data_IF_323737856205
#
_entry.id   IF_323737856205
#
_cell.length_a   1.000
_cell.length_b   1.000
_cell.length_c   1.000
_cell.angle_alpha   90.00
_cell.angle_beta   90.00
_cell.angle_gamma   90.00
#
_symmetry.space_group_name_H-M   'P 1'
#
loop_
_entity.id
_entity.type
_entity.pdbx_description
1 polymer ?
#
# COMPACT_ATOMS: atom_id res chain seq x y z
N UNK A 1 36.15 -42.24 -54.89
CA UNK A 1 35.61 -40.82 -53.77
C UNK A 1 34.08 -40.91 -53.30
N UNK A 2 33.85 -41.15 -52.23
CA UNK A 2 32.26 -40.98 -51.61
C UNK A 2 32.58 -39.23 -51.01
N UNK A 3 31.11 -38.63 -51.04
CA UNK A 3 31.59 -37.25 -50.57
C UNK A 3 30.68 -37.76 -48.54
N UNK A 4 31.98 -37.29 -47.69
CA UNK A 4 30.95 -37.49 -46.40
C UNK A 4 30.13 -36.41 -46.07
N UNK A 5 29.29 -36.74 -45.91
CA UNK A 5 27.82 -35.76 -45.25
C UNK A 5 28.43 -35.82 -43.90
N UNK A 6 28.32 -34.22 -43.45
CA UNK A 6 28.84 -34.06 -41.88
C UNK A 6 27.08 -33.56 -41.43
N UNK A 7 26.17 -34.45 -40.15
CA UNK A 7 25.05 -33.72 -40.07
C UNK A 7 25.40 -32.38 -39.31
N UNK A 8 24.85 -31.23 -40.22
CA UNK A 8 24.28 -29.87 -39.63
C UNK A 8 23.24 -30.02 -37.90
N UNK A 9 24.14 -30.67 -36.55
CA UNK A 9 23.47 -30.10 -35.35
C UNK A 9 22.72 -28.47 -35.20
N UNK A 10 21.59 -28.92 -35.46
CA UNK A 10 20.82 -27.17 -34.86
C UNK A 10 21.18 -27.32 -33.63
N UNK A 11 22.05 -26.85 -32.76
CA UNK A 11 21.18 -26.81 -31.39
C UNK A 11 20.76 -25.84 -30.99
N UNK A 12 19.19 -26.13 -30.64
CA UNK A 12 17.70 -24.73 -30.60
C UNK A 12 18.42 -24.70 -28.25
N UNK A 13 18.73 -23.31 -28.35
CA UNK A 13 18.96 -22.65 -27.12
C UNK A 13 17.71 -22.11 -26.65
N UNK A 14 16.78 -23.20 -26.39
CA UNK A 14 15.70 -22.49 -25.16
C UNK A 14 16.30 -21.77 -24.08
N UNK A 15 16.09 -20.36 -23.99
CA UNK A 15 15.93 -19.39 -23.53
C UNK A 15 14.81 -19.64 -22.64
N UNK A 16 15.09 -20.11 -21.16
CA UNK A 16 14.21 -20.10 -20.41
C UNK A 16 14.12 -18.65 -19.36
N UNK A 17 13.52 -18.10 -20.35
CA UNK A 17 12.62 -16.79 -19.68
C UNK A 17 11.97 -16.92 -18.61
N UNK A 18 12.81 -17.04 -17.48
CA UNK A 18 12.05 -17.01 -16.11
C UNK A 18 10.93 -15.78 -16.07
N UNK A 19 10.08 -15.57 -16.38
CA UNK A 19 8.76 -14.93 -15.52
C UNK A 19 9.16 -15.03 -14.48
N UNK A 20 9.44 -13.70 -13.54
CA UNK A 20 8.80 -13.65 -12.37
C UNK A 20 7.69 -13.07 -12.26
N UNK A 21 6.95 -14.62 -11.70
CA UNK A 21 5.53 -13.89 -11.59
C UNK A 21 5.67 -13.27 -9.82
N UNK A 22 5.05 -12.21 -9.85
CA UNK A 22 4.84 -11.52 -8.70
C UNK A 22 4.47 -12.69 -7.52
N UNK A 23 4.74 -12.83 -6.58
CA UNK A 23 4.47 -13.71 -5.00
C UNK A 23 3.84 -13.05 -4.47
N UNK A 24 2.51 -14.20 -4.35
CA UNK A 24 1.38 -13.75 -3.16
C UNK A 24 2.50 -13.46 -1.41
N UNK A 25 1.84 -12.41 -1.18
CA UNK A 25 2.33 -11.90 0.15
C UNK A 25 1.11 -12.00 1.53
N UNK A 26 1.51 -12.91 2.29
CA UNK A 26 0.47 -13.35 3.22
C UNK A 26 0.00 -11.79 4.27
N UNK A 27 1.49 -11.48 4.46
CA UNK A 27 1.14 -10.00 5.41
C UNK A 27 0.77 -8.98 4.06
N UNK A 28 0.70 -9.00 3.10
CA UNK A 28 0.22 -7.90 2.07
C UNK A 28 -1.36 -8.27 2.08
N UNK A 29 -1.75 -9.65 1.93
CA UNK A 29 -3.30 -9.57 2.16
C UNK A 29 -3.75 -9.13 3.46
N UNK A 30 -3.09 -9.71 4.50
CA UNK A 30 -3.67 -8.97 6.13
C UNK A 30 -4.07 -7.91 6.04
N UNK A 31 -3.13 -6.78 5.01
CA UNK A 31 -3.21 -4.92 5.10
C UNK A 31 -4.34 -5.08 3.82
N UNK A 32 -4.90 -5.69 2.91
CA UNK A 32 -5.61 -5.32 2.00
C UNK A 32 -6.99 -5.59 2.95
N UNK A 33 -7.14 -6.71 3.05
CA UNK A 33 -8.49 -7.33 4.05
C UNK A 33 -8.85 -6.06 4.88
N UNK A 34 -7.98 -4.72 5.17
CA UNK A 34 -8.53 -3.83 5.91
C UNK A 34 -9.03 -2.42 5.02
N UNK A 35 -9.27 -2.86 3.81
CA UNK A 35 -9.74 -1.83 3.19
C UNK A 35 -11.03 -2.21 3.54
N UNK A 36 -12.22 -0.73 3.40
CA UNK A 36 -13.79 -0.75 4.17
C UNK A 36 -14.40 0.08 3.31
N UNK A 37 -15.19 -0.82 2.68
CA UNK A 37 -16.26 -0.44 2.00
C UNK A 37 -17.18 0.60 2.05
N UNK A 38 -17.39 0.39 3.48
CA UNK A 38 -18.18 1.85 4.30
C UNK A 38 -17.57 3.05 4.41
N UNK A 39 -16.04 3.13 4.52
CA UNK A 39 -15.06 4.40 4.34
C UNK A 39 -15.36 4.63 3.09
N UNK A 40 -15.31 4.27 2.06
CA UNK A 40 -15.05 4.29 0.50
C UNK A 40 -16.66 5.14 0.16
N UNK A 41 -17.86 4.48 0.53
CA UNK A 41 -19.26 5.16 0.78
C UNK A 41 -19.41 6.29 1.05
N UNK A 42 -18.81 6.30 2.20
CA UNK A 42 -18.93 7.78 3.08
C UNK A 42 -17.99 9.17 2.52
N UNK A 43 -17.16 8.86 2.14
CA UNK A 43 -16.42 9.35 1.59
C UNK A 43 -16.81 9.84 0.18
N UNK A 44 -16.98 9.05 -0.79
CA UNK A 44 -17.61 9.01 -2.02
C UNK A 44 -18.99 10.12 -2.18
N UNK A 45 -20.28 10.30 -1.03
CA UNK A 45 -20.86 10.63 -0.80
C UNK A 45 -20.69 11.98 -0.48
N UNK A 46 -19.28 12.29 0.50
CA UNK A 46 -19.11 13.54 0.95
C UNK A 46 -18.55 14.25 -0.29
N UNK A 47 -18.00 13.59 -1.15
CA UNK A 47 -17.05 14.35 -2.10
C UNK A 47 -18.30 15.02 -3.57
N UNK A 48 -18.91 14.01 -3.44
CA UNK A 48 -19.96 14.03 -4.15
C UNK A 48 -21.04 15.33 -3.72
N UNK A 49 -21.04 15.79 -2.30
CA UNK A 49 -22.11 16.88 -2.01
C UNK A 49 -21.19 18.11 -1.76
N UNK A 50 -19.97 18.41 -2.27
CA UNK A 50 -19.06 19.65 -2.57
C UNK A 50 -20.18 19.79 -3.74
N UNK A 51 -20.45 18.97 -4.50
CA UNK A 51 -20.67 19.80 -5.91
C UNK A 51 -19.78 20.22 -6.68
N UNK A 52 -20.10 20.93 -7.93
CA UNK A 52 -19.22 21.45 -9.03
C UNK A 52 -17.50 21.87 -8.09
N UNK A 53 -16.51 21.11 -8.55
CA UNK A 53 -15.16 21.80 -7.93
C UNK A 53 -14.36 22.37 -8.93
N UNK A 54 -15.01 23.40 -9.93
CA UNK A 54 -14.38 24.00 -10.50
C UNK A 54 -13.18 24.81 -10.39
N UNK A 55 -11.67 25.24 -10.56
CA UNK A 55 -11.01 26.04 -9.60
C UNK A 55 -11.77 27.62 -9.55
N UNK A 56 -11.35 28.00 -8.53
CA UNK A 56 -11.99 29.81 -8.09
C UNK A 56 -13.37 29.16 -7.23
N UNK A 57 -13.97 28.36 -7.29
CA UNK A 57 -15.09 27.98 -6.64
C UNK A 57 -14.92 27.77 -5.04
N UNK A 58 -16.25 27.78 -4.30
CA UNK A 58 -16.07 27.24 -2.75
C UNK A 58 -15.87 26.11 -2.83
N UNK A 59 -16.57 25.50 -3.65
CA UNK A 59 -16.72 23.83 -3.77
C UNK A 59 -15.60 22.87 -3.73
N UNK A 60 -14.37 23.60 -4.74
CA UNK A 60 -12.82 23.16 -4.90
C UNK A 60 -12.56 23.48 -3.25
N UNK A 61 -12.36 24.72 -3.03
CA UNK A 61 -11.63 25.27 -1.61
C UNK A 61 -12.40 24.04 -0.37
N UNK A 62 -13.49 23.35 -0.41
CA UNK A 62 -14.20 22.93 0.74
C UNK A 62 -13.65 21.61 0.69
N UNK A 63 -13.49 21.53 -0.77
CA UNK A 63 -12.81 19.50 -0.84
C UNK A 63 -11.39 19.81 -0.73
N UNK A 64 -10.65 20.71 -1.14
CA UNK A 64 -9.60 20.93 -1.00
C UNK A 64 -9.17 20.74 0.77
N UNK A 65 -9.91 21.37 2.15
CA UNK A 65 -9.77 21.54 2.92
C UNK A 65 -10.27 20.24 3.55
N UNK A 66 -11.06 19.20 2.65
CA UNK A 66 -11.77 17.89 3.25
C UNK A 66 -10.56 17.18 3.48
N UNK A 67 -10.05 16.88 2.11
CA UNK A 67 -8.71 16.37 1.91
C UNK A 67 -8.14 16.25 2.57
N UNK A 68 -6.98 17.54 3.09
CA UNK A 68 -6.11 18.10 4.39
C UNK A 68 -6.66 17.55 5.29
N UNK A 69 -7.79 17.77 5.91
CA UNK A 69 -8.50 17.24 7.17
C UNK A 69 -8.27 15.74 7.32
N UNK A 70 -8.68 14.86 5.97
CA UNK A 70 -8.51 13.23 6.37
C UNK A 70 -7.46 13.04 6.43
N UNK A 71 -6.44 13.16 5.51
CA UNK A 71 -4.95 13.33 6.06
C UNK A 71 -4.51 14.11 7.21
N UNK A 72 -4.67 14.63 7.68
CA UNK A 72 -3.96 15.02 9.63
C UNK A 72 -5.10 14.41 10.47
N UNK A 73 -6.42 14.09 10.07
CA UNK A 73 -6.95 13.08 10.97
C UNK A 73 -6.48 11.58 10.94
N UNK A 74 -5.48 10.71 10.09
CA UNK A 74 -4.90 9.89 9.68
C UNK A 74 -3.53 10.10 10.40
N UNK A 75 -3.13 11.60 10.99
CA UNK A 75 -2.13 11.35 11.62
C UNK A 75 -0.48 11.94 10.40
N UNK A 76 -1.11 11.76 8.86
CA UNK A 76 0.12 12.40 8.45
C UNK A 76 0.40 13.90 8.87
N UNK A 77 1.62 14.49 8.77
CA UNK A 77 2.23 15.87 9.10
C UNK A 77 2.79 16.20 7.85
N UNK A 78 3.77 15.51 6.99
CA UNK A 78 4.12 16.11 5.70
C UNK A 78 2.82 16.21 4.37
N UNK A 79 2.22 17.65 4.69
CA UNK A 79 1.39 17.74 3.84
C UNK A 79 1.65 19.70 3.50
N UNK A 80 1.65 19.31 1.91
CA UNK A 80 2.23 20.52 1.50
C UNK A 80 0.64 21.12 0.57
N UNK A 81 0.47 21.96 0.21
CA UNK A 81 -0.27 22.85 -0.85
C UNK A 81 0.98 23.35 -1.81
N UNK A 82 0.21 23.42 -2.99
CA UNK A 82 1.05 23.95 -4.39
C UNK A 82 0.01 25.20 -4.92
N UNK A 83 0.23 26.30 -4.69
CA UNK A 83 -0.67 27.62 -5.15
C UNK A 83 -0.49 27.43 -6.63
N UNK A 84 -1.55 27.42 -8.03
CA UNK A 84 -1.14 28.09 -8.92
C UNK A 84 -2.57 29.04 -9.38
N UNK A 85 -2.58 28.96 -10.92
CA UNK A 85 -3.67 29.41 -11.30
C UNK A 85 -4.14 28.68 -12.57
N UNK A 86 -5.66 28.19 -12.68
CA UNK A 86 -6.05 27.44 -14.27
C UNK A 86 -6.62 28.87 -14.43
N UNK A 87 -7.12 29.41 -16.02
CA UNK A 87 -7.92 30.19 -16.34
C UNK A 87 -7.47 31.55 -15.80
N UNK A 88 -6.94 31.91 -14.53
CA UNK A 88 -6.64 33.31 -13.86
C UNK A 88 -7.50 32.87 -12.54
N UNK A 89 -8.08 31.98 -12.23
CA UNK A 89 -8.81 31.08 -11.04
C UNK A 89 -7.98 30.96 -10.21
N UNK A 90 -7.61 30.54 -8.73
CA UNK A 90 -6.97 30.29 -7.95
C UNK A 90 -7.38 28.78 -7.71
N UNK A 91 -5.70 27.66 -7.64
CA UNK A 91 -6.29 26.39 -7.10
C UNK A 91 -5.41 25.89 -6.40
N UNK A 92 -5.10 24.85 -5.92
CA UNK A 92 -3.92 24.61 -5.53
C UNK A 92 -4.05 22.87 -5.90
N UNK A 93 -2.36 22.02 -5.95
CA UNK A 93 -2.47 20.66 -5.70
C UNK A 93 -2.28 20.31 -4.34
N UNK A 94 -2.64 18.86 -3.66
CA UNK A 94 -2.57 18.72 -2.64
C UNK A 94 -1.33 17.48 -2.55
N UNK A 95 -0.15 17.71 -1.51
CA UNK A 95 0.76 16.87 -1.67
C UNK A 95 1.09 16.10 -0.01
N UNK A 96 1.14 14.89 0.16
CA UNK A 96 0.85 14.19 1.05
C UNK A 96 2.17 13.55 0.94
N UNK A 97 2.82 13.65 2.21
CA UNK A 97 4.76 12.21 1.98
C UNK A 97 4.74 11.83 3.19
N UNK A 98 4.75 10.19 2.91
CA UNK A 98 5.11 9.29 3.89
C UNK A 98 6.42 8.64 3.78
N UNK A 99 7.44 9.27 4.29
CA UNK A 99 8.65 8.85 4.73
C UNK A 99 9.10 7.33 4.53
N UNK A 100 10.04 6.72 3.54
CA UNK A 100 10.30 5.35 3.61
C UNK A 100 11.56 5.29 4.52
N UNK A 101 12.11 3.84 4.52
CA UNK A 101 12.43 3.49 5.84
C UNK A 101 14.60 3.44 4.98
N UNK A 102 14.32 3.04 3.79
CA UNK A 102 15.42 2.34 3.04
C UNK A 102 16.28 3.65 2.22
N UNK A 103 14.76 4.26 1.31
CA UNK A 103 15.38 4.73 0.01
C UNK A 103 13.96 6.11 0.17
N UNK A 104 14.22 7.52 1.62
CA UNK A 104 13.69 8.07 1.86
C UNK A 104 13.44 9.52 1.11
N UNK A 105 14.17 9.36 -0.19
CA UNK A 105 14.61 10.35 -1.32
C UNK A 105 14.28 9.76 -2.48
N UNK A 106 13.40 8.02 -2.53
CA UNK A 106 13.19 7.99 -3.63
C UNK A 106 11.67 7.47 -4.05
N UNK A 107 11.30 8.10 -4.64
CA UNK A 107 9.08 8.25 -4.35
C UNK A 107 8.35 7.31 -5.11
N UNK A 108 7.62 6.79 -4.95
CA UNK A 108 6.38 6.14 -5.78
C UNK A 108 5.41 7.16 -5.50
N UNK A 109 4.90 7.66 -6.45
CA UNK A 109 3.64 8.67 -6.37
C UNK A 109 2.49 8.09 -7.22
N UNK A 110 1.51 8.48 -5.89
CA UNK A 110 0.12 7.79 -6.23
C UNK A 110 -0.44 9.03 -6.55
N UNK A 111 -1.48 9.33 -7.51
CA UNK A 111 -2.07 10.42 -8.19
C UNK A 111 -3.41 10.40 -8.38
N UNK A 112 -3.99 11.51 -8.36
CA UNK A 112 -5.39 11.70 -9.33
C UNK A 112 -6.01 12.85 -9.25
N UNK A 113 -6.72 13.40 -10.04
CA UNK A 113 -7.29 15.18 -9.57
C UNK A 113 -8.40 14.78 -8.63
N UNK A 114 -8.93 16.28 -8.23
CA UNK A 114 -9.91 16.28 -7.23
C UNK A 114 -11.19 17.45 -7.74
N UNK A 115 -10.42 18.30 -8.80
CA UNK A 115 -11.39 19.28 -9.47
C UNK A 115 -12.33 18.04 -10.27
N UNK A 116 -13.84 19.25 -10.65
CA UNK A 116 -14.60 18.07 -11.61
C UNK A 116 -15.11 19.51 -12.34
N UNK A 117 -15.28 18.88 -13.65
CA UNK A 117 -16.43 19.67 -14.87
C UNK A 117 -17.36 19.69 -14.88
N UNK A 118 -18.27 20.63 -14.93
CA UNK A 118 -19.74 20.75 -15.49
C UNK A 118 -21.11 19.29 -13.85
N UNK A 119 -20.06 19.02 -13.55
CA UNK A 119 -20.72 18.01 -11.82
C UNK A 119 -19.95 18.24 -10.81
N UNK A 120 -21.14 16.83 -9.88
CA UNK A 120 -20.23 16.32 -8.40
C UNK A 120 -19.09 15.39 -8.66
N UNK A 121 -18.94 15.11 -10.20
CA UNK A 121 -17.72 14.47 -10.22
C UNK A 121 -17.36 13.12 -9.00
N UNK A 122 -18.26 12.46 -9.10
CA UNK A 122 -18.43 11.27 -8.48
C UNK A 122 -17.63 10.30 -8.51
N UNK A 123 -17.25 9.87 -10.26
CA UNK A 123 -16.54 8.70 -10.44
C UNK A 123 -15.04 9.89 -11.62
N UNK A 124 -15.53 10.43 -11.87
CA UNK A 124 -14.33 11.52 -12.27
C UNK A 124 -14.59 13.07 -11.23
N UNK A 125 -13.39 12.89 -10.71
CA UNK A 125 -12.37 12.10 -9.97
C UNK A 125 -12.93 11.65 -8.72
N UNK A 126 -13.66 11.84 -8.73
CA UNK A 126 -14.09 11.17 -6.68
C UNK A 126 -13.89 9.81 -6.62
N UNK A 127 -13.59 9.11 -7.38
CA UNK A 127 -13.14 7.71 -7.07
C UNK A 127 -11.97 7.49 -6.85
N UNK A 128 -10.79 8.05 -7.36
CA UNK A 128 -9.29 8.48 -7.75
C UNK A 128 -8.96 8.75 -6.35
N UNK A 129 -9.92 9.74 -6.58
CA UNK A 129 -9.86 10.74 -4.76
C UNK A 129 -9.74 9.49 -3.42
N UNK A 130 -11.43 9.01 -3.57
CA UNK A 130 -11.56 8.39 -2.20
C UNK A 130 -10.40 7.08 -2.41
N UNK A 131 -10.05 6.43 -3.34
CA UNK A 131 -9.20 5.39 -2.78
C UNK A 131 -7.87 5.76 -2.48
N UNK A 132 -7.59 7.15 -2.96
CA UNK A 132 -6.08 7.56 -2.64
C UNK A 132 -6.12 7.77 -0.88
N UNK A 133 -7.23 8.38 -0.45
CA UNK A 133 -7.61 8.55 1.08
C UNK A 133 -7.30 7.47 2.02
N UNK A 134 -8.13 6.18 1.43
CA UNK A 134 -8.06 4.69 1.87
C UNK A 134 -6.93 3.85 1.78
N UNK A 135 -5.98 3.69 0.71
CA UNK A 135 -4.59 3.59 0.54
C UNK A 135 -3.70 4.38 1.94
N UNK A 136 -3.71 5.95 2.09
CA UNK A 136 -3.54 6.37 2.43
C UNK A 136 -3.60 6.29 4.09
N UNK A 137 -4.81 5.85 4.91
CA UNK A 137 -4.87 5.85 6.13
C UNK A 137 -4.33 4.02 6.31
N UNK A 138 -4.86 2.83 5.20
CA UNK A 138 -3.63 1.76 5.56
C UNK A 138 -2.42 1.48 5.69
N UNK A 139 -1.94 2.50 4.50
CA UNK A 139 -0.10 2.99 4.92
C UNK A 139 0.28 4.07 5.55
N UNK A 140 -0.63 4.17 6.18
CA UNK A 140 0.44 5.17 7.67
C UNK A 140 1.40 4.20 8.20
N UNK A 141 1.16 3.33 9.09
CA UNK A 141 1.63 2.44 9.59
C UNK A 141 2.03 1.52 9.18
N UNK A 142 2.38 1.27 8.07
CA UNK A 142 3.14 0.26 7.53
C UNK A 142 4.60 0.57 7.38
N UNK A 143 5.54 -0.30 7.37
CA UNK A 143 6.53 0.43 7.03
C UNK A 143 7.22 0.28 5.74
N UNK A 144 7.59 1.09 5.07
CA UNK A 144 7.90 0.81 3.40
C UNK A 144 9.17 1.34 3.30
N UNK A 145 9.90 0.47 2.39
CA UNK A 145 11.61 0.98 1.89
C UNK A 145 11.73 2.29 1.23
N UNK A 146 10.83 2.72 0.02
CA UNK A 146 10.63 3.46 -0.47
C UNK A 146 9.67 4.53 0.04
N UNK A 147 9.65 5.77 -0.40
CA UNK A 147 9.16 7.36 -0.22
C UNK A 147 7.03 7.20 -0.81
N UNK A 148 6.35 7.15 -0.11
CA UNK A 148 5.11 7.44 -0.97
C UNK A 148 4.63 8.92 -1.19
N UNK A 149 4.31 9.58 -2.01
CA UNK A 149 3.83 10.80 -2.01
C UNK A 149 2.70 10.54 -2.61
N UNK A 150 1.46 10.75 -1.54
CA UNK A 150 -0.19 10.92 -2.65
C UNK A 150 -0.36 12.31 -2.91
N UNK A 151 -0.79 12.57 -4.22
CA UNK A 151 -0.91 13.43 -4.77
C UNK A 151 -2.41 14.19 -5.20
N UNK A 152 -2.99 14.61 -4.62
CA UNK A 152 -4.15 15.26 -5.42
C UNK A 152 -4.69 16.15 -6.22
N UNK A 153 -4.24 16.36 -7.60
CA UNK A 153 -4.43 17.45 -8.64
C UNK A 153 -5.40 18.47 -8.62
N UNK A 154 -5.49 19.73 -9.12
CA UNK A 154 -6.13 20.11 -9.65
C UNK A 154 -6.18 21.22 -11.13
N UNK A 155 -7.33 21.02 -11.55
CA UNK A 155 -6.74 21.71 -13.32
C UNK A 155 -6.45 20.88 -14.12
N UNK A 156 -7.02 19.19 -13.84
CA UNK A 156 -6.41 17.90 -14.77
C UNK A 156 -7.67 18.49 -15.64
N UNK A 157 -9.27 18.77 -15.51
CA UNK A 157 -10.00 19.04 -16.28
C UNK A 157 -10.27 20.61 -17.48
N UNK A 158 -9.23 21.45 -16.98
CA UNK A 158 -8.46 22.35 -17.49
C UNK A 158 -7.20 21.96 -18.76
N UNK A 159 -6.97 20.69 -19.16
CA UNK A 159 -5.68 20.17 -19.47
C UNK A 159 -4.42 19.86 -19.09
N UNK A 160 -4.94 19.06 -17.88
CA UNK A 160 -3.09 18.83 -17.15
C UNK A 160 -2.61 19.81 -16.55
N UNK A 161 -3.30 21.10 -16.15
CA UNK A 161 -2.20 22.41 -15.61
C UNK A 161 -1.99 21.94 -14.32
N UNK A 162 -2.47 21.16 -13.15
CA UNK A 162 -1.99 20.66 -12.19
C UNK A 162 -1.14 20.14 -12.29
N UNK A 163 -0.85 18.83 -12.74
CA UNK A 163 0.56 17.71 -12.90
C UNK A 163 1.93 18.84 -13.81
N UNK A 164 1.49 18.95 -14.95
CA UNK A 164 2.35 19.38 -15.33
C UNK A 164 2.75 20.72 -14.80
N UNK A 165 2.08 21.95 -13.93
CA UNK A 165 3.00 22.62 -12.68
C UNK A 165 3.56 22.16 -11.94
N UNK A 166 3.20 20.66 -11.36
CA UNK A 166 3.75 19.87 -10.42
C UNK A 166 5.46 19.37 -10.90
N UNK A 167 5.31 19.17 -12.49
CA UNK A 167 6.42 18.97 -12.75
C UNK A 167 7.28 19.53 -12.70
N UNK A 168 7.62 20.73 -13.51
CA UNK A 168 7.78 21.83 -14.41
C UNK A 168 8.14 22.75 -13.05
N UNK A 169 7.66 22.62 -11.53
CA UNK A 169 7.88 23.20 -10.90
C UNK A 169 8.62 22.68 -9.52
N UNK A 170 8.89 21.15 -9.78
CA UNK A 170 9.24 20.68 -8.21
C UNK A 170 9.75 19.67 -9.39
N UNK A 171 9.05 18.96 -10.20
CA UNK A 171 9.84 17.57 -10.41
C UNK A 171 11.70 17.71 -10.66
N UNK A 172 11.21 18.50 -11.86
CA UNK A 172 12.53 18.82 -12.26
C UNK A 172 13.39 19.99 -11.78
N UNK A 173 12.85 20.81 -11.14
CA UNK A 173 13.95 22.25 -10.47
C UNK A 173 14.48 21.08 -9.73
N UNK A 174 13.72 19.87 -8.40
CA UNK A 174 14.84 19.35 -7.77
C UNK A 174 15.34 18.20 -7.77
N UNK A 175 15.32 17.93 -9.26
CA UNK A 175 15.83 16.41 -9.96
C UNK A 175 15.46 15.13 -9.31
N UNK A 176 13.86 15.29 -9.05
CA UNK A 176 13.25 14.35 -8.08
C UNK A 176 13.52 13.09 -8.69
N UNK A 177 13.97 11.95 -7.79
CA UNK A 177 13.98 10.51 -7.76
C UNK A 177 12.74 9.56 -7.64
N UNK A 178 11.93 9.58 -8.91
CA UNK A 178 10.84 9.12 -8.86
C UNK A 178 11.05 7.49 -9.41
N UNK A 179 10.78 6.81 -8.71
CA UNK A 179 10.66 5.22 -8.49
C UNK A 179 9.42 4.78 -10.02
N UNK A 180 8.17 5.34 -9.54
CA UNK A 180 7.05 5.07 -10.42
C UNK A 180 5.92 6.17 -10.34
N UNK A 181 5.20 6.61 -11.01
CA UNK A 181 3.82 7.18 -10.92
C UNK A 181 2.74 6.48 -11.19
N UNK A 182 1.79 6.36 -10.05
CA UNK A 182 0.53 5.47 -10.34
C UNK A 182 -0.57 6.53 -10.39
N UNK A 183 -1.11 6.28 -11.58
CA UNK A 183 -2.02 7.71 -11.70
C UNK A 183 -3.69 6.53 -12.16
N UNK A 184 -4.95 7.22 -10.58
CA UNK A 184 -6.01 6.91 -10.73
C UNK A 184 -6.63 7.92 -10.97
N UNK A 185 -7.50 7.42 -11.76
CA UNK A 185 -8.74 7.89 -13.19
C UNK A 185 -9.95 7.50 -12.91
N UNK A 186 -10.81 7.82 -12.66
CA UNK A 186 -12.35 6.87 -13.55
C UNK A 186 -12.65 6.02 -13.07
N UNK A 187 -12.32 5.17 -11.46
CA UNK A 187 -12.52 4.01 -11.33
C UNK A 187 -13.48 3.50 -10.82
N UNK A 188 -14.68 4.32 -11.13
CA UNK A 188 -16.05 4.21 -10.27
C UNK A 188 -17.31 2.75 -11.12
N UNK A 189 -16.93 2.46 -12.03
CA UNK A 189 -17.67 1.30 -12.31
C UNK A 189 -18.88 2.13 -13.06
N UNK A 190 -20.09 1.50 -13.48
CA UNK A 190 -21.21 1.89 -14.08
C UNK A 190 -22.41 1.23 -13.28
N UNK A 191 -23.11 1.74 -12.65
CA UNK A 191 -24.44 1.20 -11.82
C UNK A 191 -25.24 -0.11 -12.28
N UNK A 192 -25.17 -1.05 -12.03
CA UNK A 192 -26.04 -2.19 -12.95
C UNK A 192 -25.68 -3.43 -13.98
N UNK A 193 -24.31 -2.54 -14.09
CA UNK A 193 -23.14 -3.03 -15.23
C UNK A 193 -22.29 -4.12 -14.17
N UNK A 194 -21.85 -5.25 -14.99
CA UNK A 194 -20.88 -6.04 -14.53
C UNK A 194 -19.41 -5.76 -14.68
N UNK A 195 -19.35 -5.33 -13.42
CA UNK A 195 -17.67 -4.08 -13.14
C UNK A 195 -16.72 -5.37 -12.74
N UNK A 196 -16.55 -6.21 -13.54
CA UNK A 196 -15.50 -7.43 -12.96
C UNK A 196 -14.18 -7.10 -13.32
N UNK A 197 -13.84 -6.18 -13.97
CA UNK A 197 -12.52 -5.87 -14.77
C UNK A 197 -11.69 -4.26 -14.86
N UNK A 198 -10.38 -4.60 -14.34
CA UNK A 198 -9.93 -2.94 -14.18
C UNK A 198 -9.12 -3.10 -15.96
N UNK A 199 -9.08 -1.65 -16.35
CA UNK A 199 -8.00 -1.52 -17.32
C UNK A 199 -6.41 -1.11 -16.20
N UNK A 200 -5.13 -1.43 -16.87
CA UNK A 200 -4.29 -1.27 -16.25
C UNK A 200 -3.16 -0.11 -17.53
N UNK A 201 -2.98 0.44 -17.41
CA UNK A 201 -2.58 1.53 -18.72
C UNK A 201 -0.67 1.59 -18.55
N UNK A 202 -0.15 1.46 -19.98
CA UNK A 202 1.13 1.64 -19.80
C UNK A 202 1.57 2.85 -20.90
N UNK A 203 2.83 3.31 -20.32
CA UNK A 203 3.16 4.05 -21.56
C UNK A 203 3.47 3.49 -23.03
N UNK A 204 3.69 4.28 -24.45
CA UNK A 204 3.98 4.02 -25.63
C UNK A 204 4.26 4.79 -26.18
N UNK A 205 4.30 6.17 -25.32
CA UNK A 205 4.51 7.32 -26.20
C UNK A 205 5.60 7.21 -27.00
N UNK A 206 6.21 7.63 -28.68
CA UNK A 206 7.49 7.63 -29.07
C UNK A 206 8.37 8.51 -28.48
N UNK A 207 7.69 9.58 -27.36
CA UNK A 207 9.07 10.60 -27.03
C UNK A 207 8.84 11.01 -25.94
N UNK A 208 9.28 10.97 -24.87
CA UNK A 208 10.19 9.96 -24.87
C UNK A 208 10.10 8.30 -24.84
N UNK A 209 10.78 7.42 -25.55
CA UNK A 209 10.00 6.15 -25.74
C UNK A 209 11.66 4.94 -24.21
N UNK A 210 12.34 5.61 -23.40
CA UNK A 210 13.29 4.86 -22.92
C UNK A 210 12.81 4.85 -21.79
N UNK A 211 11.58 4.99 -21.93
CA UNK A 211 10.44 5.16 -19.92
C UNK A 211 9.47 3.63 -20.51
N UNK A 212 9.40 3.55 -21.61
CA UNK A 212 7.98 2.55 -21.95
C UNK A 212 8.15 1.16 -21.90
N UNK A 213 9.53 0.64 -22.03
CA UNK A 213 9.57 -0.96 -21.47
C UNK A 213 9.40 -0.85 -19.76
N UNK A 214 10.28 0.23 -19.25
CA UNK A 214 9.74 -0.01 -17.86
C UNK A 214 8.43 -0.02 -17.25
N UNK A 215 7.81 1.20 -17.69
CA UNK A 215 6.03 1.39 -17.64
C UNK A 215 5.24 0.20 -18.09
N UNK A 216 5.42 -0.84 -19.49
CA UNK A 216 5.01 -2.03 -19.65
C UNK A 216 5.20 -3.04 -18.04
N UNK A 217 6.47 -3.22 -17.65
CA UNK A 217 7.17 -4.16 -16.75
C UNK A 217 5.99 -3.63 -15.18
N UNK A 218 5.98 -2.54 -15.29
CA UNK A 218 5.17 -1.91 -13.64
C UNK A 218 4.06 -2.21 -14.10
N UNK A 219 3.34 -2.05 -15.04
CA UNK A 219 2.01 -2.27 -15.48
C UNK A 219 1.15 -4.06 -15.49
N UNK A 220 2.60 -4.35 -15.86
CA UNK A 220 2.32 -6.23 -15.52
C UNK A 220 2.23 -6.14 -14.08
N UNK A 221 2.97 -5.90 -13.41
CA UNK A 221 3.31 -6.33 -11.95
C UNK A 221 2.21 -5.80 -11.04
N UNK A 222 1.75 -4.55 -11.88
CA UNK A 222 0.42 -3.66 -11.11
C UNK A 222 -1.07 -5.08 -11.84
N UNK A 223 -0.83 -5.65 -12.71
CA UNK A 223 -1.68 -5.90 -13.13
C UNK A 223 -1.82 -7.79 -12.45
N UNK A 224 -0.82 -8.23 -11.99
CA UNK A 224 -0.73 -9.18 -11.02
C UNK A 224 -1.12 -9.13 -9.97
N UNK A 225 -0.76 -7.91 -9.29
CA UNK A 225 -1.31 -7.25 -8.13
C UNK A 225 -2.74 -7.57 -7.94
N UNK A 226 -3.50 -7.33 -9.18
CA UNK A 226 -4.83 -7.27 -8.87
C UNK A 226 -5.79 -8.91 -9.08
N UNK A 227 -4.52 -9.52 -9.88
CA UNK A 227 -4.96 -11.08 -9.49
C UNK A 227 -4.92 -11.88 -8.27
N UNK A 228 -3.95 -11.08 -7.47
CA UNK A 228 -3.10 -11.85 -6.09
C UNK A 228 -4.25 -11.16 -5.10
N UNK A 229 -4.83 -9.88 -4.89
CA UNK A 229 -5.20 -8.95 -4.20
C UNK A 229 -6.69 -8.73 -4.08
N UNK A 230 -7.60 -8.81 -5.15
CA UNK A 230 -8.65 -8.76 -5.66
C UNK A 230 -9.22 -9.58 -6.63
N UNK A 231 -11.20 -9.54 -6.24
CA UNK A 231 -11.36 -10.06 -7.03
C UNK A 231 -11.82 -9.84 -8.80
N UNK A 232 -11.13 -8.20 -9.08
CA UNK A 232 -11.20 -8.35 -10.72
C UNK A 232 -9.97 -8.86 -11.40
N UNK A 233 -10.52 -9.09 -13.09
CA UNK A 233 -9.68 -9.18 -13.77
C UNK A 233 -9.13 -7.92 -14.03
N UNK A 234 -8.32 -8.66 -15.03
CA UNK A 234 -7.18 -6.96 -15.60
C UNK A 234 -7.33 -7.48 -17.32
N UNK A 235 -7.14 -5.74 -17.97
CA UNK A 235 -6.95 -5.50 -19.41
C UNK A 235 -5.95 -4.34 -19.59
N UNK A 236 -4.53 -4.89 -19.72
CA UNK A 236 -3.72 -4.06 -20.27
C UNK A 236 -3.96 -3.15 -21.48
N UNK A 237 -3.88 -1.95 -21.37
CA UNK A 237 -3.91 -0.59 -22.82
C UNK A 237 -2.88 -0.01 -22.26
N UNK A 238 -3.30 1.15 -23.25
CA UNK A 238 -2.25 2.35 -23.14
C UNK A 238 -2.85 3.55 -22.56
N UNK A 239 -1.69 4.73 -21.59
CA UNK A 239 -2.05 5.76 -21.17
C UNK A 239 -2.11 6.57 -22.44
N UNK A 240 -3.37 7.60 -21.96
CA UNK A 240 -3.66 8.67 -23.30
C UNK A 240 -3.90 9.94 -22.97
N UNK A 241 -4.27 10.04 -21.42
CA UNK A 241 -5.11 11.41 -21.21
C UNK A 241 -5.71 11.35 -19.67
N UNK A 242 -4.39 11.27 -18.70
CA UNK A 242 -4.69 11.90 -17.39
C UNK A 242 -3.27 12.74 -17.00
N UNK A 243 -3.08 13.17 -15.61
CA UNK A 243 -2.17 13.47 -14.70
C UNK A 243 -0.20 12.55 -14.78
N UNK A 244 -0.62 11.56 -15.08
CA UNK A 244 0.73 10.85 -15.45
C UNK A 244 1.70 11.58 -16.94
N UNK A 245 0.12 12.24 -17.64
CA UNK A 245 1.05 12.16 -19.03
C UNK A 245 2.63 13.65 -18.66
N UNK A 246 2.03 14.60 -17.61
CA UNK A 246 3.39 15.24 -17.96
C UNK A 246 4.72 14.83 -16.83
N UNK A 247 4.74 13.34 -16.50
CA UNK A 247 5.58 12.77 -15.91
C UNK A 247 6.21 11.72 -17.07
N UNK A 248 5.36 11.31 -17.90
CA UNK A 248 5.52 10.43 -19.18
C UNK A 248 6.70 11.00 -19.93
N UNK A 249 5.77 12.65 -20.52
CA UNK A 249 6.58 13.88 -21.04
C UNK A 249 8.22 13.94 -20.66
N UNK A 250 8.32 13.60 -19.32
CA UNK A 250 9.34 14.15 -18.79
C UNK A 250 10.46 12.82 -18.51
N UNK A 251 9.98 11.33 -19.08
CA UNK A 251 10.82 10.07 -19.21
C UNK A 251 10.64 9.50 -17.73
N UNK A 252 9.82 10.01 -16.91
CA UNK A 252 9.73 9.09 -15.78
C UNK A 252 8.61 7.92 -16.08
N UNK A 253 8.54 6.82 -15.24
CA UNK A 253 8.21 5.47 -15.48
C UNK A 253 6.72 5.67 -14.84
N UNK A 254 5.43 5.80 -15.85
CA UNK A 254 4.53 5.63 -15.16
C UNK A 254 3.74 4.51 -15.60
N UNK A 255 2.14 4.41 -15.08
CA UNK A 255 1.18 2.96 -15.17
C UNK A 255 0.04 3.98 -14.62
N UNK A 256 -1.52 3.84 -14.80
CA UNK A 256 -2.75 4.06 -14.27
C UNK A 256 -3.70 2.85 -13.87
N UNK A 257 -4.82 3.44 -13.70
CA UNK A 257 -5.94 2.31 -13.58
C UNK A 257 -7.25 3.19 -14.16
N UNK A 258 -7.64 2.64 -14.56
CA UNK A 258 -9.05 3.03 -15.39
C UNK A 258 -9.86 1.98 -15.63
N UNK A 259 -11.61 2.33 -15.46
CA UNK A 259 -12.70 1.71 -15.49
C UNK A 259 -12.60 1.04 -16.94
N UNK A 260 -13.14 -0.55 -17.21
CA UNK A 260 -13.53 -1.46 -18.02
C UNK A 260 -14.58 -0.45 -18.40
N UNK A 261 -15.58 -0.97 -18.07
CA UNK A 261 -17.06 -0.18 -18.38
C UNK A 261 -17.12 1.59 -18.70
N UNK A 262 -16.71 2.09 -19.16
CA UNK A 262 -16.71 3.72 -18.94
C UNK A 262 -18.29 3.64 -18.48
N UNK A 263 -18.03 5.18 -17.59
CA UNK A 263 -19.49 5.32 -17.52
C UNK A 263 -19.45 6.80 -18.24
N UNK A 264 -20.69 6.76 -18.58
CA UNK A 264 -21.52 7.86 -19.81
C UNK A 264 -21.96 9.00 -18.98
N UNK A 265 -21.72 9.24 -18.24
CA UNK A 265 -21.75 10.94 -17.07
C UNK A 265 -20.83 11.64 -16.77
N UNK A 266 -19.43 11.38 -17.25
CA UNK A 266 -17.87 12.09 -16.88
C UNK A 266 -18.92 13.57 -17.39
N UNK A 267 -18.05 14.70 -16.43
CA UNK A 267 -18.47 16.02 -17.31
C UNK A 267 -19.89 16.34 -17.11
N UNK A 268 -20.44 15.70 -16.42
CA UNK A 268 -21.89 16.07 -16.64
C UNK A 268 -22.70 15.73 -14.81
N UNK A 269 -24.01 16.97 -15.06
CA UNK A 269 -24.71 16.65 -13.24
C UNK A 269 -24.89 15.10 -13.19
N UNK A 270 -24.78 14.19 -14.10
CA UNK A 270 -25.21 12.84 -13.46
C UNK A 270 -23.81 12.19 -13.21
N UNK A 271 -23.00 12.39 -13.33
CA UNK A 271 -21.65 11.85 -12.43
C UNK A 271 -22.02 11.90 -10.71
N UNK A 272 -22.57 11.13 -10.28
CA UNK A 272 -23.59 10.84 -8.94
C UNK A 272 -22.92 9.58 -8.49
N UNK A 273 -22.70 9.37 -7.18
CA UNK A 273 -22.27 7.56 -6.80
C UNK A 273 -23.73 6.72 -7.07
N UNK A 274 -24.94 7.24 -7.53
CA UNK A 274 -26.13 6.62 -7.42
C UNK A 274 -25.60 5.95 -8.82
N UNK A 275 -25.21 6.65 -9.42
CA UNK A 275 -24.67 5.77 -11.27
C UNK A 275 -23.69 5.27 -11.42
N UNK A 276 -22.39 5.31 -10.22
CA UNK A 276 -21.33 4.36 -10.15
C UNK A 276 -22.04 3.19 -9.19
N UNK A 277 -20.49 2.15 -9.04
CA UNK A 277 -20.98 1.23 -8.38
C UNK A 277 -19.36 1.40 -7.21
N UNK A 278 -20.06 1.60 -6.16
CA UNK A 278 -19.02 1.68 -4.79
C UNK A 278 -18.47 0.25 -4.24
N UNK A 279 -18.35 -0.81 -5.10
CA UNK A 279 -18.32 -1.92 -4.61
C UNK A 279 -17.13 -2.05 -5.75
N UNK A 280 -17.40 -2.07 -6.77
CA UNK A 280 -15.86 -2.19 -8.24
C UNK A 280 -14.79 -1.23 -6.95
N UNK A 281 -15.44 0.16 -6.81
CA UNK A 281 -14.26 0.76 -6.19
C UNK A 281 -13.54 0.52 -5.19
N UNK A 282 -14.14 -0.39 -4.20
CA UNK A 282 -13.79 -1.29 -3.37
C UNK A 282 -12.40 -2.52 -3.66
N UNK A 283 -13.41 -3.26 -4.94
CA UNK A 283 -12.13 -4.16 -5.28
C UNK A 283 -11.24 -3.43 -5.82
N UNK A 284 -11.28 -2.32 -6.87
CA UNK A 284 -10.24 -1.57 -7.38
C UNK A 284 -8.96 -1.11 -6.19
N UNK A 285 -9.31 -0.35 -5.35
CA UNK A 285 -9.25 -0.27 -3.88
C UNK A 285 -7.72 -1.51 -3.27
N UNK A 286 -8.57 -2.26 -3.14
CA UNK A 286 -8.10 -3.86 -2.99
C UNK A 286 -6.56 -3.80 -3.68
N UNK A 287 -6.71 -4.49 -4.82
CA UNK A 287 -5.68 -4.09 -6.19
C UNK A 287 -4.56 -3.60 -6.11
N UNK A 288 -5.33 -2.18 -6.13
CA UNK A 288 -3.99 -0.55 -6.40
C UNK A 288 -3.41 -0.57 -4.72
N UNK A 289 -3.90 -1.24 -3.81
CA UNK A 289 -3.63 -0.74 -2.15
C UNK A 289 -2.29 -2.55 -2.34
N UNK A 290 -2.44 -3.33 -3.19
CA UNK A 290 -1.52 -4.64 -3.36
C UNK A 290 -0.87 -3.93 -4.10
N UNK A 291 -0.70 -3.19 -5.22
CA UNK A 291 0.25 -2.99 -5.86
C UNK A 291 1.26 -1.79 -5.58
N UNK A 292 0.84 -0.87 -4.19
CA UNK A 292 1.37 -0.01 -3.81
C UNK A 292 2.01 -0.58 -2.43
N UNK A 293 1.83 -1.80 -1.96
CA UNK A 293 2.45 -2.06 -1.31
C UNK A 293 3.91 -3.30 -1.59
N UNK A 294 3.69 -3.70 -3.05
CA UNK A 294 4.53 -4.62 -3.98
C UNK A 294 5.68 -3.05 -4.30
N UNK A 295 5.12 -2.35 -5.04
CA UNK A 295 6.31 -0.92 -5.52
C UNK A 295 7.09 0.08 -4.34
N UNK A 296 5.85 0.18 -2.92
CA UNK A 296 6.55 1.04 -1.91
C UNK A 296 7.78 -0.64 -1.25
N UNK A 297 7.49 -1.40 -1.35
CA UNK A 297 8.14 -2.61 -0.91
C UNK A 297 8.02 -2.67 0.76
N UNK A 298 6.69 -2.97 1.02
CA UNK A 298 6.46 -3.17 1.97
C UNK A 298 7.22 -4.22 3.18
N UNK A 299 7.46 -4.17 4.29
CA UNK A 299 8.12 -4.19 5.21
C UNK A 299 7.19 -5.00 6.80
N UNK A 300 6.92 -6.06 6.61
CA UNK A 300 6.09 -6.38 8.19
C UNK A 300 7.21 -6.02 9.17
N UNK A 301 6.85 -4.86 10.03
CA UNK A 301 7.82 -5.01 10.91
C UNK A 301 7.69 -6.17 12.00
N UNK A 302 8.86 -6.78 12.31
CA UNK A 302 9.29 -7.86 12.86
C UNK A 302 9.13 -7.60 14.12
N UNK A 303 8.07 -6.79 14.45
CA UNK A 303 7.95 -6.57 16.30
C UNK A 303 8.50 -7.45 17.06
N UNK A 304 10.45 -7.62 16.82
CA UNK A 304 10.24 -7.61 18.30
C UNK A 304 9.84 -6.89 19.33
N UNK A 305 8.58 -6.85 19.38
CA UNK A 305 8.43 -6.07 20.59
C UNK A 305 9.18 -7.06 21.60
N UNK A 306 10.22 -6.29 21.84
CA UNK A 306 10.87 -6.68 23.35
C UNK A 306 9.74 -6.13 24.31
N UNK A 307 9.14 -6.83 24.37
CA UNK A 307 7.54 -6.61 25.38
C UNK A 307 7.55 -6.24 26.29
N UNK A 308 6.80 -5.76 26.68
CA UNK A 308 6.50 -5.14 28.42
C UNK A 308 6.29 -6.76 28.76
N UNK A 309 6.29 -8.41 27.97
CA UNK A 309 6.36 -9.13 28.91
C UNK A 309 7.45 -9.57 29.99
N UNK A 310 8.47 -9.48 29.03
CA UNK A 310 10.23 -9.95 29.41
C UNK A 310 10.31 -8.74 30.45
N UNK A 311 9.85 -7.49 30.68
CA UNK A 311 9.87 -6.45 31.35
C UNK A 311 8.88 -6.96 32.81
N UNK A 312 8.01 -7.35 32.59
CA UNK A 312 6.59 -7.98 33.00
C UNK A 312 7.21 -9.28 34.04
N UNK A 313 8.36 -10.28 33.82
CA UNK A 313 8.46 -11.05 34.63
C UNK A 313 9.76 -10.90 35.17
N UNK A 314 9.72 -11.63 36.47
CA UNK A 314 11.04 -11.93 37.14
C UNK A 314 11.04 -13.33 37.75
N UNK A 315 12.06 -13.97 37.48
CA UNK A 315 12.93 -15.44 37.71
C UNK A 315 13.83 -15.49 38.92
N UNK A 316 13.18 -15.76 39.97
CA UNK A 316 13.95 -15.87 41.54
C UNK A 316 13.75 -17.09 42.09
N UNK A 317 14.93 -17.54 42.76
CA UNK A 317 16.41 -17.63 42.15
C UNK A 317 16.76 -17.98 41.23
N UNK A 318 17.95 -17.13 40.30
CA UNK A 318 18.48 -17.77 39.34
C UNK A 318 19.50 -17.07 39.45
N UNK A 319 20.96 -17.95 39.63
CA UNK A 319 21.27 -19.58 39.33
C UNK A 319 20.24 -20.10 40.30
N UNK A 320 19.28 -21.31 40.06
CA UNK A 320 19.02 -21.81 41.59
C UNK A 320 19.69 -23.74 41.60
N UNK A 321 18.55 -24.47 42.66
CA UNK A 321 18.60 -25.90 42.69
C UNK A 321 17.72 -26.52 41.95
N UNK A 322 16.90 -25.58 40.95
CA UNK A 322 15.72 -26.49 40.33
C UNK A 322 14.69 -26.09 40.73
N UNK A 323 14.69 -25.30 41.87
CA UNK A 323 13.36 -24.82 42.35
C UNK A 323 13.50 -22.99 42.34
N UNK A 324 12.47 -22.27 41.96
CA UNK A 324 12.37 -20.90 41.18
C UNK A 324 11.03 -20.17 41.12
N UNK A 325 11.02 -19.24 41.46
CA UNK A 325 9.52 -18.92 41.43
C UNK A 325 9.47 -17.56 39.97
N UNK A 326 8.41 -17.62 39.53
CA UNK A 326 8.10 -16.89 38.03
C UNK A 326 7.03 -15.90 38.78
N UNK A 327 7.98 -14.69 38.94
CA UNK A 327 6.75 -13.79 39.41
C UNK A 327 6.15 -12.87 38.08
N UNK A 328 5.03 -12.60 38.06
CA UNK A 328 4.23 -11.89 37.33
C UNK A 328 3.66 -10.41 37.62
N UNK A 329 4.41 -9.52 37.16
CA UNK A 329 3.87 -8.27 37.55
C UNK A 329 2.62 -7.29 37.10
N UNK A 330 2.33 -7.89 36.21
CA UNK A 330 0.80 -7.65 35.22
C UNK A 330 0.00 -9.17 35.72
N UNK A 331 -1.29 -8.55 36.30
CA UNK A 331 -2.25 -9.71 36.18
C UNK A 331 -2.44 -10.08 34.69
N UNK A 332 -2.27 -11.35 33.85
CA UNK A 332 -1.72 -11.56 32.94
C UNK A 332 -3.41 -12.36 32.42
N UNK A 333 -3.87 -12.42 31.49
CA UNK A 333 -5.28 -12.45 30.92
C UNK A 333 -5.22 -14.12 31.26
N UNK A 334 -6.17 -15.27 31.25
CA UNK A 334 -5.95 -16.58 31.68
C UNK A 334 -5.20 -17.81 31.49
N UNK A 335 -4.43 -17.65 30.20
CA UNK A 335 -3.78 -18.19 29.19
C UNK A 335 -2.13 -18.11 29.09
N UNK A 336 -1.21 -17.70 30.06
CA UNK A 336 0.15 -17.61 30.18
C UNK A 336 0.70 -19.33 30.04
N UNK A 337 1.20 -19.75 29.27
CA UNK A 337 2.15 -21.07 28.59
C UNK A 337 3.45 -21.19 28.92
N UNK A 338 3.83 -21.79 29.77
CA UNK A 338 5.60 -21.71 29.78
C UNK A 338 5.91 -22.93 29.41
N UNK A 339 6.77 -22.69 28.35
CA UNK A 339 8.00 -24.62 27.82
C UNK A 339 9.62 -24.00 28.53
N UNK A 340 10.22 -25.58 28.66
CA UNK A 340 11.67 -25.08 28.79
C UNK A 340 12.09 -26.28 27.98
N UNK A 341 13.20 -25.81 27.48
CA UNK A 341 13.96 -26.19 26.42
C UNK A 341 15.40 -26.29 26.95
N UNK A 342 15.96 -27.72 26.41
CA UNK A 342 17.44 -27.52 26.93
C UNK A 342 18.66 -27.02 25.55
N UNK A 343 19.57 -27.21 25.80
CA UNK A 343 20.81 -26.66 24.69
C UNK A 343 20.57 -27.32 23.51
N UNK A 344 19.89 -28.23 23.26
CA UNK A 344 19.70 -28.87 22.07
C UNK A 344 18.08 -28.53 21.46
N UNK A 345 17.43 -27.80 22.11
CA UNK A 345 15.97 -27.33 21.52
C UNK A 345 15.18 -28.24 22.06
N UNK A 346 15.51 -29.43 22.88
CA UNK A 346 14.12 -30.43 23.36
C UNK A 346 13.14 -29.52 24.39
N UNK A 347 12.15 -30.03 24.16
CA UNK A 347 11.24 -29.61 25.67
C UNK A 347 11.41 -30.23 26.84
N UNK A 348 11.89 -29.69 27.68
CA UNK A 348 12.27 -31.00 29.47
C UNK A 348 10.97 -30.79 30.30
N UNK A 349 10.27 -29.62 30.07
CA UNK A 349 8.96 -28.48 30.65
C UNK A 349 8.17 -27.98 30.28
N UNK A 350 6.96 -28.00 30.75
CA UNK A 350 5.78 -27.21 30.28
C UNK A 350 4.30 -27.32 31.43
N UNK A 351 4.07 -26.23 31.53
CA UNK A 351 2.94 -25.82 32.04
C UNK A 351 2.03 -24.55 31.70
N UNK A 352 1.08 -24.11 32.59
CA UNK A 352 0.26 -22.98 32.52
C UNK A 352 0.44 -22.16 33.79
N UNK A 353 0.80 -21.17 33.41
CA UNK A 353 0.58 -20.18 35.13
C UNK A 353 -0.76 -19.57 35.10
N UNK A 354 -0.76 -19.54 36.21
CA UNK A 354 -2.30 -19.23 36.42
C UNK A 354 -2.55 -18.25 37.84
N UNK A 355 -1.39 -17.84 38.51
CA UNK A 355 -1.07 -16.94 39.42
C UNK A 355 -0.38 -15.88 39.27
N UNK A 356 -0.25 -14.45 40.31
CA UNK A 356 0.64 -13.57 39.92
C UNK A 356 1.85 -14.25 40.38
N UNK A 357 2.22 -15.41 41.30
CA UNK A 357 3.48 -16.08 41.85
C UNK A 357 3.54 -17.00 41.23
N UNK A 358 4.64 -18.14 40.84
CA UNK A 358 4.37 -19.33 40.52
C UNK A 358 5.51 -20.03 40.49
N UNK A 359 5.36 -20.85 41.66
CA UNK A 359 6.72 -21.77 42.13
C UNK A 359 7.49 -22.84 41.15
N UNK A 360 8.00 -22.86 40.14
CA UNK A 360 8.68 -24.04 39.06
C UNK A 360 9.41 -25.06 40.24
N UNK A 361 9.64 -26.39 40.25
CA UNK A 361 9.89 -27.13 40.94
C UNK A 361 10.78 -27.99 39.17
N UNK A 362 12.13 -28.16 39.22
CA UNK A 362 12.67 -28.58 37.81
C UNK A 362 14.40 -29.10 38.52
N UNK A 363 14.16 -29.71 39.75
CA UNK A 363 15.16 -30.33 40.10
C UNK A 363 15.61 -31.93 40.18
N UNK A 364 14.48 -32.17 39.38
CA UNK A 364 15.19 -33.33 38.34
C UNK A 364 15.62 -33.11 36.82
N UNK A 365 16.28 -32.44 37.10
CA UNK A 365 16.63 -31.54 35.89
C UNK A 365 18.61 -31.78 36.14
N UNK A 366 19.42 -31.91 35.10
CA UNK A 366 20.50 -31.75 35.33
C UNK A 366 21.36 -30.58 35.38
N UNK A 367 22.27 -29.85 36.11
CA UNK A 367 22.71 -29.04 36.18
C UNK A 367 23.21 -28.51 35.28
N UNK A 368 22.90 -27.11 34.76
CA UNK A 368 22.77 -27.11 33.25
C UNK A 368 22.42 -25.26 33.06
N UNK A 369 22.21 -24.70 31.61
CA UNK A 369 21.72 -23.94 31.51
C UNK A 369 20.64 -24.36 30.36
N UNK A 370 19.25 -23.38 30.65
CA UNK A 370 17.80 -23.72 30.00
C UNK A 370 16.66 -22.72 29.81
N UNK A 371 16.73 -23.01 28.45
CA UNK A 371 15.82 -21.92 27.53
C UNK A 371 14.39 -21.63 28.57
N UNK A 372 13.70 -21.04 29.10
CA UNK A 372 12.54 -20.65 29.18
C UNK A 372 11.87 -19.69 28.48
N UNK A 373 10.81 -20.67 27.89
CA UNK A 373 9.95 -19.52 26.87
C UNK A 373 8.55 -19.16 27.68
N UNK A 374 8.01 -18.53 27.47
CA UNK A 374 6.79 -17.74 27.77
C UNK A 374 6.01 -17.54 27.01
N UNK A 375 4.79 -17.57 26.74
CA UNK A 375 3.78 -17.54 25.79
C UNK A 375 2.43 -17.08 25.86
N UNK A 376 2.00 -16.10 26.14
CA UNK A 376 0.40 -15.37 26.45
C UNK A 376 -0.59 -15.07 24.86
N UNK A 377 -1.09 -15.30 24.74
CA UNK A 377 -1.58 -15.30 23.29
C UNK A 377 -0.39 -15.02 22.01
N UNK A 378 -0.38 -14.26 21.22
CA UNK A 378 0.61 -14.14 20.46
C UNK A 378 2.08 -13.74 21.09
N UNK A 379 1.93 -12.72 22.25
CA UNK A 379 3.04 -12.70 22.79
C UNK A 379 3.97 -14.11 23.48
N UNK A 380 5.23 -13.85 22.99
CA UNK A 380 6.29 -14.46 23.94
C UNK A 380 7.65 -13.92 24.25
N UNK A 381 7.79 -14.63 25.12
CA UNK A 381 9.42 -13.94 25.97
C UNK A 381 10.34 -15.25 26.44
N UNK A 382 11.50 -15.08 26.02
CA UNK A 382 12.73 -16.33 26.63
C UNK A 382 13.66 -15.68 27.70
N UNK A 383 13.76 -16.43 28.25
CA UNK A 383 14.53 -16.25 29.71
C UNK A 383 15.43 -17.07 29.53
N UNK A 384 16.64 -17.22 29.89
CA UNK A 384 17.58 -18.00 30.64
C UNK A 384 17.60 -17.97 32.08
N UNK A 385 18.05 -19.70 32.17
CA UNK A 385 17.73 -20.29 34.08
C UNK A 385 18.35 -21.08 34.09
N UNK A 386 19.92 -21.09 34.88
CA UNK A 386 20.99 -22.03 35.31
C UNK A 386 20.26 -22.86 36.57
N UNK A 387 20.67 -24.08 36.35
CA UNK A 387 20.49 -25.16 37.51
C UNK A 387 21.85 -25.69 38.17
N UNK A 388 22.32 -25.59 39.18
CA UNK A 388 23.31 -25.61 39.93
C UNK A 388 22.98 -26.59 41.17
#
# INVERSE_FOLDING_TARGET
MKPFKTPLVLLFFLAAFSVNSQEYIPFYNSLVENVDPDNIIDDLNTFENFGRKEPGTTAIENAKNWIIDRYQDLGYTDIETQDFRVRGQNTSNIIITKTGSVYPNTFLIIDGHYDTENGPGANDNGSGTVLLLELARILKNVNTEYSIKFIHFSGEEAGLIGSEYYVNNTVIPENMDIKLVLNIDEVGGVAGMNNNTIVCERDQNPYPSSNNASSALATQEMANCFELYSNLQTEITYAYGSDYMPFENNGEIITGLYEKNESPYPHSPYDTVENMDPLYVFEVTKGALGSALHFAVATELLNTSENNLADNISIFPNPSNGKFTIKLNQTTEKNTKIKVFDTLGQTVYQTSLIRKNNTIDLSFLATGIYNLVLKNGQNSTTKKIAIE
#
